data_IF_381980942958
#
_entry.id   IF_381980942958
#
_cell.length_a   1.000
_cell.length_b   1.000
_cell.length_c   1.000
_cell.angle_alpha   90.00
_cell.angle_beta   90.00
_cell.angle_gamma   90.00
#
_symmetry.space_group_name_H-M   'P 1'
#
loop_
_entity.id
_entity.type
_entity.pdbx_description
1 polymer ?
#
# COMPACT_ATOMS: atom_id res chain seq x y z
N UNK A 1 20.08 11.01 -14.88
CA UNK A 1 18.83 11.02 -14.39
C UNK A 1 18.82 10.54 -12.33
N UNK A 2 18.56 12.21 -11.98
CA UNK A 2 18.88 12.17 -10.60
C UNK A 2 17.10 10.80 -9.63
N UNK A 3 17.52 10.73 -8.99
CA UNK A 3 16.81 9.66 -8.60
C UNK A 3 16.41 10.58 -7.05
N UNK A 4 15.63 10.91 -6.73
CA UNK A 4 15.08 12.06 -5.71
C UNK A 4 14.81 11.00 -4.41
N UNK A 5 15.69 11.07 -3.68
CA UNK A 5 15.77 9.93 -2.38
C UNK A 5 14.82 11.37 -1.38
N UNK A 6 13.64 10.48 -1.41
CA UNK A 6 12.96 10.87 -0.18
C UNK A 6 13.51 10.54 1.08
N UNK A 7 13.79 11.68 1.72
CA UNK A 7 14.64 11.54 2.62
C UNK A 7 13.44 11.80 3.81
N UNK A 8 13.02 10.55 4.76
CA UNK A 8 12.28 10.97 5.88
C UNK A 8 12.90 11.69 7.15
N UNK A 9 12.65 12.74 7.54
CA UNK A 9 12.43 12.98 8.88
C UNK A 9 11.93 12.73 9.81
N UNK A 10 12.08 12.19 11.24
CA UNK A 10 11.26 12.18 12.41
C UNK A 10 10.59 13.32 12.68
N UNK A 11 8.98 13.69 12.60
CA UNK A 11 8.22 14.36 13.25
C UNK A 11 7.97 14.52 14.92
N UNK A 12 8.17 15.59 15.21
CA UNK A 12 8.11 15.56 16.97
C UNK A 12 7.10 14.37 17.51
N UNK A 13 5.24 14.09 17.02
CA UNK A 13 4.95 13.32 17.67
C UNK A 13 5.58 11.97 17.23
N UNK A 14 6.40 11.54 16.22
CA UNK A 14 7.27 10.36 16.07
C UNK A 14 8.10 10.37 17.35
N UNK A 15 9.12 11.11 17.45
CA UNK A 15 10.05 11.09 18.33
C UNK A 15 8.86 11.10 20.29
N UNK A 16 7.90 11.84 20.62
CA UNK A 16 7.50 11.42 21.61
C UNK A 16 6.72 10.61 21.47
N UNK A 17 6.29 9.54 20.67
CA UNK A 17 5.86 7.96 20.84
C UNK A 17 7.14 7.20 21.08
N UNK A 18 8.02 7.50 20.50
CA UNK A 18 9.49 6.68 20.39
C UNK A 18 9.80 6.94 22.11
N UNK A 19 9.79 8.19 23.05
CA UNK A 19 10.35 8.42 24.36
C UNK A 19 9.12 7.98 25.04
N UNK A 20 7.81 8.12 24.60
CA UNK A 20 6.82 7.47 25.38
C UNK A 20 6.47 6.01 25.97
N UNK A 21 6.93 5.01 25.17
CA UNK A 21 6.42 3.78 24.42
C UNK A 21 6.36 3.03 25.88
N UNK A 22 7.18 3.25 27.19
CA UNK A 22 7.66 3.08 28.23
C UNK A 22 6.44 3.27 29.55
N UNK A 23 5.45 4.23 29.16
CA UNK A 23 4.63 4.83 29.92
C UNK A 23 3.79 3.84 30.74
N UNK A 24 4.02 3.89 32.28
CA UNK A 24 2.75 2.85 32.87
C UNK A 24 1.21 3.08 32.12
N UNK A 25 0.67 4.51 32.04
CA UNK A 25 -0.72 4.54 31.15
C UNK A 25 -0.94 3.98 29.91
N UNK A 26 0.15 2.78 29.06
CA UNK A 26 -0.03 2.37 27.96
C UNK A 26 0.09 0.85 27.90
N UNK A 27 0.50 0.36 29.73
CA UNK A 27 0.86 -0.60 29.78
C UNK A 27 -1.17 -1.35 29.69
N UNK A 28 -1.00 -2.68 29.63
CA UNK A 28 -2.46 -3.47 29.60
C UNK A 28 -3.76 -3.19 28.29
N UNK A 29 -2.93 -1.81 27.57
CA UNK A 29 -3.73 -1.41 26.45
C UNK A 29 -3.57 -2.43 25.37
N UNK A 30 -4.73 -2.52 24.43
CA UNK A 30 -4.60 -2.90 23.01
C UNK A 30 -3.51 -2.04 22.12
N UNK A 31 -2.95 -2.24 20.85
CA UNK A 31 -2.54 -1.70 20.06
C UNK A 31 -2.77 -0.22 19.52
N UNK A 32 -4.05 -0.40 19.20
CA UNK A 32 -4.88 0.50 18.76
C UNK A 32 -4.74 1.76 19.74
N UNK A 33 -5.72 1.18 21.17
CA UNK A 33 -5.72 2.19 21.97
C UNK A 33 -4.45 2.89 22.61
N UNK A 34 -2.93 2.49 22.74
CA UNK A 34 -2.09 3.08 22.54
C UNK A 34 -2.05 4.29 21.88
N UNK A 35 -2.17 3.70 21.07
CA UNK A 35 -1.81 4.83 19.66
C UNK A 35 -3.02 6.37 19.82
N UNK A 36 -4.32 6.06 20.52
CA UNK A 36 -5.61 6.77 20.73
C UNK A 36 -4.65 7.47 22.00
N UNK A 37 -4.34 7.02 23.30
CA UNK A 37 -4.02 7.20 24.71
C UNK A 37 -2.36 8.82 24.36
N UNK A 38 -1.79 8.05 23.66
CA UNK A 38 -0.27 8.86 22.98
C UNK A 38 -0.77 9.94 22.49
N UNK A 39 -1.79 10.07 21.70
CA UNK A 39 -2.23 10.97 20.66
C UNK A 39 -3.08 12.25 21.94
N UNK A 40 -3.65 11.93 23.14
CA UNK A 40 -4.39 12.36 23.93
C UNK A 40 -3.48 13.10 24.76
N UNK A 41 -2.38 12.24 25.11
CA UNK A 41 -0.91 12.88 25.99
C UNK A 41 -0.26 14.19 25.09
N UNK A 42 -0.57 13.94 23.88
CA UNK A 42 0.73 15.00 23.29
C UNK A 42 -0.04 16.02 23.00
N UNK A 43 -1.28 15.91 23.17
CA UNK A 43 -2.17 17.28 22.87
C UNK A 43 -2.49 18.12 24.11
N UNK A 44 -2.00 17.31 25.29
CA UNK A 44 -2.15 17.51 26.62
C UNK A 44 -0.78 18.65 26.92
N UNK A 45 0.37 18.09 26.55
CA UNK A 45 1.65 18.94 26.48
C UNK A 45 1.61 20.46 26.74
N UNK A 46 2.14 21.02 27.36
CA UNK A 46 2.38 22.36 27.25
C UNK A 46 3.18 23.16 25.73
N UNK A 47 2.68 24.29 25.88
CA UNK A 47 3.37 24.84 24.98
C UNK A 47 4.87 24.93 24.59
N UNK A 48 5.48 25.10 26.01
CA UNK A 48 6.78 24.54 26.09
C UNK A 48 7.77 23.48 25.74
N UNK A 49 7.07 22.13 26.27
CA UNK A 49 7.36 21.38 26.36
C UNK A 49 7.21 20.51 24.80
N UNK A 50 6.15 21.09 23.96
CA UNK A 50 5.74 20.79 22.49
C UNK A 50 6.89 21.68 22.08
N UNK A 51 7.20 22.95 21.81
CA UNK A 51 8.60 23.50 21.43
C UNK A 51 10.08 22.65 21.71
N UNK A 52 10.39 22.34 22.50
CA UNK A 52 11.82 21.74 23.44
C UNK A 52 11.62 20.44 22.60
N UNK A 53 9.69 19.81 22.25
CA UNK A 53 10.25 18.25 21.39
C UNK A 53 10.70 18.53 20.07
N UNK A 54 9.86 19.57 19.57
CA UNK A 54 9.93 20.07 18.27
C UNK A 54 11.70 20.07 18.11
N UNK A 55 12.36 20.91 18.44
CA UNK A 55 13.72 21.52 18.44
C UNK A 55 14.58 20.16 18.47
N UNK A 56 14.26 19.01 19.46
CA UNK A 56 14.72 17.60 19.47
C UNK A 56 14.31 16.73 18.37
N UNK A 57 13.11 17.15 17.88
CA UNK A 57 12.73 16.29 16.41
C UNK A 57 13.72 16.86 15.17
N UNK A 58 14.12 18.21 15.28
CA UNK A 58 14.84 18.81 14.11
C UNK A 58 16.79 18.41 14.04
N UNK A 59 16.59 18.32 15.41
CA UNK A 59 18.51 17.45 15.40
C UNK A 59 18.63 16.50 15.54
N UNK A 60 17.82 15.83 14.96
CA UNK A 60 17.34 13.76 14.38
C UNK A 60 18.19 14.13 12.79
N UNK A 61 19.39 13.37 12.61
CA UNK A 61 19.23 13.33 11.31
C UNK A 61 18.28 12.80 10.26
N UNK A 62 18.35 12.93 9.03
CA UNK A 62 17.18 12.38 8.68
C UNK A 62 18.11 11.56 7.44
N UNK A 63 17.12 10.11 7.31
CA UNK A 63 17.26 8.80 6.79
C UNK A 63 16.90 8.61 5.39
N UNK A 64 17.44 7.90 4.70
CA UNK A 64 16.77 7.54 3.32
C UNK A 64 15.71 7.07 3.36
N UNK A 65 14.74 6.63 2.76
CA UNK A 65 13.53 6.02 3.07
C UNK A 65 13.91 4.88 2.38
N UNK A 66 13.58 3.48 3.21
CA UNK A 66 13.42 2.12 2.50
C UNK A 66 13.16 2.25 1.06
N UNK A 67 13.44 2.04 -0.12
CA UNK A 67 12.78 1.80 -1.13
C UNK A 67 11.57 0.65 -0.92
N UNK A 68 10.73 0.84 -1.34
CA UNK A 68 9.57 -0.27 -0.81
C UNK A 68 9.63 -0.99 -2.38
N UNK A 69 10.19 -2.35 -2.30
CA UNK A 69 10.18 -3.14 -2.79
C UNK A 69 8.70 -3.50 -3.79
N UNK A 70 8.74 -2.59 -5.33
CA UNK A 70 7.45 -3.14 -6.15
C UNK A 70 7.10 -4.54 -5.72
N UNK A 71 5.95 -4.47 -4.67
CA UNK A 71 5.08 -6.26 -5.02
C UNK A 71 4.55 -6.10 -5.76
N UNK A 72 5.38 -7.26 -6.67
CA UNK A 72 5.09 -7.54 -7.96
C UNK A 72 3.95 -8.71 -7.55
N UNK A 73 2.73 -8.19 -7.87
CA UNK A 73 1.65 -9.75 -7.20
C UNK A 73 2.20 -10.90 -8.18
N UNK A 74 2.41 -11.94 -7.60
CA UNK A 74 2.79 -13.05 -8.87
C UNK A 74 1.41 -13.37 -9.46
N UNK A 75 1.23 -12.66 -10.83
CA UNK A 75 0.55 -13.06 -11.77
C UNK A 75 0.35 -14.76 -12.03
N UNK A 76 -0.54 -15.25 -11.82
CA UNK A 76 -1.38 -16.68 -12.27
C UNK A 76 -0.71 -16.65 -13.67
N UNK A 77 -0.67 -18.16 -14.21
CA UNK A 77 -0.11 -18.75 -15.38
C UNK A 77 -1.73 -18.31 -15.88
N UNK A 78 -1.86 -17.66 -17.04
CA UNK A 78 -2.84 -17.70 -18.20
C UNK A 78 -3.65 -18.47 -18.33
N UNK A 79 -4.97 -19.72 -17.93
CA UNK A 79 -5.94 -20.20 -18.31
C UNK A 79 -5.90 -20.57 -19.90
N UNK A 80 -5.64 -21.49 -20.68
CA UNK A 80 -6.47 -21.70 -21.85
C UNK A 80 -7.00 -20.75 -22.77
N UNK A 81 -8.00 -20.27 -21.97
CA UNK A 81 -9.06 -19.31 -22.17
C UNK A 81 -8.62 -18.05 -22.35
N UNK A 82 -8.08 -17.80 -21.72
CA UNK A 82 -6.94 -16.51 -21.42
C UNK A 82 -6.09 -16.24 -22.97
N UNK A 83 -5.22 -17.63 -22.84
CA UNK A 83 -4.63 -17.30 -23.85
C UNK A 83 -5.46 -17.25 -25.86
N UNK A 84 -6.75 -17.76 -25.72
CA UNK A 84 -7.34 -17.78 -26.65
C UNK A 84 -7.78 -16.31 -26.53
N UNK A 85 -8.23 -15.85 -25.64
CA UNK A 85 -8.99 -14.11 -25.77
C UNK A 85 -7.57 -13.30 -26.01
N UNK A 86 -6.78 -13.92 -25.18
CA UNK A 86 -5.30 -12.78 -25.93
C UNK A 86 -4.86 -12.80 -27.51
N UNK A 87 -5.37 -13.96 -27.83
CA UNK A 87 -5.21 -14.44 -29.67
C UNK A 87 -6.35 -13.89 -30.22
N UNK A 88 -7.54 -13.67 -29.79
CA UNK A 88 -8.92 -13.09 -31.20
C UNK A 88 -8.74 -12.03 -30.58
N UNK A 89 -8.93 -11.12 -29.61
CA UNK A 89 -9.22 -9.78 -28.88
C UNK A 89 -8.74 -8.82 -30.31
N UNK A 90 -7.64 -8.93 -30.50
CA UNK A 90 -7.42 -8.01 -32.03
C UNK A 90 -8.22 -8.17 -33.53
N UNK A 91 -8.82 -9.38 -33.56
CA UNK A 91 -9.69 -10.01 -34.52
C UNK A 91 -10.54 -8.95 -34.26
N UNK A 92 -11.49 -8.53 -33.38
CA UNK A 92 -12.49 -7.76 -33.67
C UNK A 92 -13.13 -6.84 -33.69
N UNK A 93 -13.29 -5.75 -34.14
CA UNK A 93 -13.57 -4.21 -33.79
C UNK A 93 -14.70 -3.83 -33.00
N UNK A 94 -14.80 -2.60 -32.48
CA UNK A 94 -15.77 -1.94 -31.36
C UNK A 94 -15.30 -1.92 -29.51
N UNK A 95 -16.49 -2.20 -29.24
CA UNK A 95 -16.54 -2.15 -27.76
C UNK A 95 -15.79 -3.68 -26.83
N UNK A 96 -14.96 -3.36 -25.84
CA UNK A 96 -14.22 -4.81 -25.21
C UNK A 96 -15.94 -6.11 -24.72
N UNK A 97 -16.83 -5.44 -24.46
CA UNK A 97 -18.06 -5.84 -24.35
C UNK A 97 -18.25 -7.11 -25.36
N UNK A 98 -18.56 -6.25 -26.60
CA UNK A 98 -19.42 -7.45 -27.56
C UNK A 98 -18.06 -7.97 -28.22
N UNK A 99 -17.39 -7.76 -27.87
CA UNK A 99 -15.91 -8.61 -28.31
C UNK A 99 -15.45 -9.51 -27.58
N UNK A 100 -15.81 -9.67 -26.63
CA UNK A 100 -15.59 -10.83 -25.22
C UNK A 100 -17.09 -11.85 -25.23
N UNK A 101 -17.85 -11.17 -25.93
CA UNK A 101 -19.41 -12.28 -25.78
C UNK A 101 -18.89 -13.14 -27.50
N UNK A 102 -18.59 -12.83 -28.40
CA UNK A 102 -17.88 -12.92 -29.93
C UNK A 102 -16.92 -14.08 -29.52
N UNK A 103 -16.27 -13.92 -28.70
CA UNK A 103 -14.93 -14.94 -28.42
C UNK A 103 -15.51 -15.40 -27.51
N UNK A 104 -16.85 -15.43 -26.26
CA UNK A 104 -16.70 -16.42 -25.72
C UNK A 104 -18.00 -17.62 -26.17
N UNK A 105 -18.71 -17.21 -27.46
CA UNK A 105 -19.35 -17.69 -28.10
C UNK A 105 -18.69 -18.96 -28.82
N UNK A 106 -17.54 -18.51 -29.56
CA UNK A 106 -16.43 -18.94 -30.58
C UNK A 106 -15.45 -20.27 -29.61
N UNK A 107 -14.92 -19.56 -28.51
CA UNK A 107 -14.55 -20.94 -27.46
C UNK A 107 -15.69 -21.91 -26.81
N UNK A 108 -17.03 -21.29 -26.67
CA UNK A 108 -17.80 -22.72 -26.15
C UNK A 108 -18.66 -23.64 -27.55
N UNK A 109 -18.27 -22.76 -28.54
CA UNK A 109 -18.47 -23.90 -30.29
C UNK A 109 -17.46 -24.82 -30.19
N UNK A 110 -15.98 -24.13 -30.15
CA UNK A 110 -14.88 -24.92 -30.11
C UNK A 110 -14.87 -26.12 -29.10
N UNK A 111 -15.06 -25.78 -28.18
CA UNK A 111 -15.55 -27.00 -27.05
C UNK A 111 -16.39 -27.86 -27.37
N UNK A 112 -17.41 -27.65 -27.66
CA UNK A 112 -18.55 -28.85 -28.06
C UNK A 112 -18.29 -29.68 -29.26
N UNK A 113 -16.90 -28.67 -30.34
CA UNK A 113 -16.50 -29.62 -31.42
C UNK A 113 -15.70 -30.89 -30.75
N UNK A 114 -15.25 -30.20 -29.59
CA UNK A 114 -13.64 -31.44 -29.39
C UNK A 114 -14.57 -32.29 -28.48
N UNK A 115 -15.60 -32.40 -27.77
CA UNK A 115 -16.62 -33.29 -27.05
C UNK A 115 -17.22 -34.27 -28.02
N UNK A 116 -17.61 -33.99 -29.23
CA UNK A 116 -18.00 -35.18 -30.23
C UNK A 116 -17.07 -35.98 -30.97
#
# INVERSE_FOLDING_TARGET
>A
MFRRTIVARIGPFSLFMKESKGLAALQGLSVPQRGAKLGELYRSLSKAEAAALKDRAAAIPSAPRRARKPRIPAARPPSPYNLFVKKNMPLYEGRVADRMKVIAELWKTQQNKKKK
#
